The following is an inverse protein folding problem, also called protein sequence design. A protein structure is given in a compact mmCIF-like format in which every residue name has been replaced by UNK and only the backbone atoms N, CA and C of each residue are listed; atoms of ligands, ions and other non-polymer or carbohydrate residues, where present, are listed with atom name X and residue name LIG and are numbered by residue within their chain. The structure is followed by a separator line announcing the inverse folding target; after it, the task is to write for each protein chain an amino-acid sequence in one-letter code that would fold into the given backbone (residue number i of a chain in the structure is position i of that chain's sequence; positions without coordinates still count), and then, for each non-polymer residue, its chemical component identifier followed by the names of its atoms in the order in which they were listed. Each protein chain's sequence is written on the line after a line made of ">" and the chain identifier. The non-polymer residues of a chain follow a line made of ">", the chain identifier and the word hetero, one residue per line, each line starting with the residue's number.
data_IF_694898444500
#
_entry.id   IF_694898444500
#
_cell.length_a   1.000
_cell.length_b   1.000
_cell.length_c   1.000
_cell.angle_alpha   90.00
_cell.angle_beta   90.00
_cell.angle_gamma   90.00
#
_symmetry.space_group_name_H-M   'P 1'
#
loop_
_entity.id
_entity.type
_entity.pdbx_description
1 polymer ?
#
# COMPACT_ATOMS: atom_id res chain seq x y z
N UNK A 1 4.01 -6.96 -5.47
CA UNK A 1 2.96 -5.92 -5.78
C UNK A 1 1.73 -6.81 -5.66
N UNK A 2 0.80 -5.57 -5.29
CA UNK A 2 -0.67 -5.99 -5.08
C UNK A 2 -0.58 -6.09 -3.22
N UNK A 3 -2.05 -5.72 -2.87
CA UNK A 3 -2.47 -5.47 -1.75
C UNK A 3 -2.15 -4.52 -0.98
N UNK A 4 -1.22 -3.54 -1.36
CA UNK A 4 -0.61 -2.53 -0.60
C UNK A 4 -1.92 -1.46 -0.65
N UNK A 5 -2.32 -1.09 0.67
CA UNK A 5 -3.38 -0.60 0.77
C UNK A 5 -2.84 1.17 1.79
N UNK A 6 -1.91 0.59 2.21
CA UNK A 6 -1.27 2.27 3.47
C UNK A 6 0.02 2.39 2.72
N UNK A 7 0.48 3.77 3.64
CA UNK A 7 1.98 3.93 3.41
C UNK A 7 3.00 3.17 4.44
N UNK A 8 2.42 2.20 5.35
CA UNK A 8 3.09 1.89 6.34
C UNK A 8 3.25 0.03 5.26
N UNK A 9 2.05 -0.10 4.42
CA UNK A 9 2.40 -1.35 3.80
C UNK A 9 3.64 -1.60 2.71
N UNK A 10 3.64 0.61 2.23
CA UNK A 10 4.90 0.32 1.00
C UNK A 10 6.09 0.45 1.76
N UNK A 11 6.47 0.90 3.06
CA UNK A 11 7.50 1.00 3.68
C UNK A 11 7.74 -0.20 4.01
N UNK A 12 6.93 -0.97 4.76
CA UNK A 12 7.42 -3.16 5.17
C UNK A 12 8.18 -3.31 3.72
N UNK A 13 7.17 -3.54 2.68
CA UNK A 13 7.26 -4.11 1.54
C UNK A 13 9.13 -3.80 1.21
N UNK A 14 9.80 -2.27 0.89
CA UNK A 14 11.24 -1.47 1.37
C UNK A 14 11.83 -2.10 2.04
N UNK A 15 11.64 -2.36 3.54
CA UNK A 15 12.50 -2.92 4.47
C UNK A 15 12.64 -4.52 4.76
N UNK A 16 12.08 -5.24 3.77
CA UNK A 16 11.73 -6.72 3.14
C UNK A 16 13.19 -6.60 2.27
N UNK A 17 13.86 -5.81 1.29
CA UNK A 17 14.55 -5.22 0.28
C UNK A 17 13.84 -5.51 -1.16
N UNK A 18 12.69 -5.00 -1.20
CA UNK A 18 12.34 -4.96 -2.41
C UNK A 18 12.73 -3.69 -3.29
N UNK A 19 13.01 -3.74 -4.80
CA UNK A 19 13.64 -3.04 -5.69
C UNK A 19 12.61 -1.59 -5.32
N UNK A 20 11.46 -2.08 -5.58
CA UNK A 20 10.26 -1.35 -5.27
C UNK A 20 8.94 -2.14 -5.55
N UNK A 21 7.77 -0.69 -5.70
CA UNK A 21 6.36 -1.43 -5.34
C UNK A 21 5.18 -1.07 -6.85
N UNK A 22 4.25 -1.98 -6.48
CA UNK A 22 3.42 -1.09 -7.70
C UNK A 22 2.03 -1.54 -6.73
N UNK A 23 1.69 -0.13 -6.77
CA UNK A 23 0.22 0.02 -6.37
C UNK A 23 -0.97 0.37 -7.21
N UNK A 24 -2.14 0.08 -7.35
CA UNK A 24 -3.32 0.06 -8.02
C UNK A 24 -4.40 0.91 -7.52
N UNK A 25 -5.54 -0.46 -6.73
CA UNK A 25 -6.14 -0.40 -6.40
C UNK A 25 -6.25 0.26 -5.03
N UNK A 26 -5.28 0.20 -4.26
CA UNK A 26 -4.76 1.11 -2.90
C UNK A 26 -4.84 2.40 -2.99
N UNK A 27 -4.55 2.98 -4.16
CA UNK A 27 -4.70 4.19 -4.77
C UNK A 27 -5.92 4.69 -5.00
N UNK A 28 -6.07 3.94 -6.07
CA UNK A 28 -7.87 4.56 -7.08
C UNK A 28 -9.19 4.29 -6.06
N UNK A 29 -8.90 2.90 -5.11
CA UNK A 29 -10.03 3.13 -4.38
C UNK A 29 -9.81 3.88 -3.01
N UNK A 30 -8.77 4.33 -2.72
CA UNK A 30 -9.16 5.32 -1.35
C UNK A 30 -9.95 6.23 -1.30
N UNK A 31 -10.40 7.44 -0.55
CA UNK A 31 -11.37 8.28 -0.19
C UNK A 31 -10.63 9.47 -1.16
N UNK A 32 -9.43 9.17 -0.81
CA UNK A 32 -8.61 10.62 -1.76
C UNK A 32 -7.40 10.07 -2.20
N UNK A 33 -7.34 9.68 -3.56
CA UNK A 33 -6.41 9.41 -4.59
C UNK A 33 -5.10 10.00 -5.08
N UNK A 34 -5.43 11.08 -4.99
CA UNK A 34 -4.09 12.10 -4.83
C UNK A 34 -3.76 12.02 -3.75
N UNK A 35 -3.78 12.26 -2.51
CA UNK A 35 -2.90 12.40 -1.26
C UNK A 35 -2.78 11.12 -0.72
N UNK A 36 -3.17 9.76 -1.21
CA UNK A 36 -2.91 8.81 -1.29
C UNK A 36 -1.22 8.18 -1.70
N UNK A 37 -1.70 8.92 -3.14
CA UNK A 37 -0.36 8.46 -3.84
C UNK A 37 0.64 9.16 -3.39
N UNK A 38 0.84 10.37 -3.25
CA UNK A 38 2.10 11.19 -2.04
C UNK A 38 2.26 10.23 -1.09
N UNK A 39 1.24 10.11 0.00
CA UNK A 39 1.77 9.46 0.89
C UNK A 39 2.20 8.17 0.57
N UNK A 40 1.97 7.14 -0.32
CA UNK A 40 2.85 6.10 -0.77
C UNK A 40 4.09 6.23 -1.44
N UNK A 41 4.16 7.94 -2.17
CA UNK A 41 5.68 7.67 -2.73
C UNK A 41 6.39 8.21 -1.59
N UNK A 42 5.88 9.07 -0.74
CA UNK A 42 6.65 9.74 0.33
C UNK A 42 7.23 8.47 1.14
N UNK A 43 6.13 7.50 1.98
CA UNK A 43 6.75 5.98 2.22
C UNK A 43 7.64 5.87 2.02
N UNK A 44 7.38 4.91 0.50
CA UNK A 44 8.50 3.95 -0.11
C UNK A 44 10.06 4.88 -0.69
N UNK A 45 9.70 5.98 -0.58
CA UNK A 45 11.15 6.84 -0.46
C UNK A 45 11.95 7.18 0.85
N UNK A 46 10.79 7.11 1.93
CA UNK A 46 11.81 7.50 3.39
C UNK A 46 11.54 6.36 4.41
N UNK A 47 11.38 4.55 3.23
CA UNK A 47 11.05 3.96 4.13
C UNK A 47 11.66 3.98 5.13
N UNK A 48 12.80 4.10 5.68
CA UNK A 48 13.76 3.45 6.91
C UNK A 48 13.75 4.56 7.86
N UNK A 49 12.91 5.79 7.22
CA UNK A 49 12.65 6.97 8.34
C UNK A 49 11.39 6.82 9.24
N UNK A 50 11.19 6.26 10.58
CA UNK A 50 9.88 5.70 10.89
C UNK A 50 9.38 7.54 11.26
N UNK A 51 9.82 8.41 11.36
CA UNK A 51 9.34 9.97 11.80
C UNK A 51 8.27 10.03 9.91
N UNK A 52 9.26 10.06 8.88
CA UNK A 52 8.30 10.15 7.51
C UNK A 52 7.15 9.11 7.54
N UNK A 53 7.80 8.15 7.58
CA UNK A 53 6.35 7.20 7.74
C UNK A 53 5.32 7.40 8.43
N UNK A 54 5.62 7.97 9.37
CA UNK A 54 4.63 8.64 10.63
C UNK A 54 3.72 9.67 9.91
N UNK A 55 4.43 10.76 9.29
CA UNK A 55 4.08 12.43 8.50
C UNK A 55 3.15 11.48 7.24
N UNK A 56 3.63 10.49 6.63
CA UNK A 56 2.86 10.00 5.31
C UNK A 56 1.57 9.09 5.50
N UNK A 57 1.32 8.23 6.58
CA UNK A 57 0.24 8.22 7.16
C UNK A 57 -0.42 9.14 7.72
N UNK A 58 -0.42 9.98 8.74
CA UNK A 58 -0.87 11.39 8.64
C UNK A 58 -1.59 12.17 7.88
N UNK A 59 -1.02 12.02 6.61
CA UNK A 59 -1.87 12.34 5.66
C UNK A 59 -2.91 12.01 4.72
N UNK A 60 -2.83 10.65 5.25
CA UNK A 60 -4.08 10.29 4.89
C UNK A 60 -5.60 10.46 5.35
N UNK A 61 -6.79 11.13 4.95
CA UNK A 61 -7.73 10.83 5.43
C UNK A 61 -8.75 9.72 5.36
N UNK A 62 -9.69 9.06 6.06
CA UNK A 62 -10.46 8.28 5.59
C UNK A 62 -9.59 6.69 6.27
N UNK A 63 -10.56 5.96 5.60
CA UNK A 63 -10.39 4.52 4.94
C UNK A 63 -9.58 4.04 4.70
N UNK A 64 -8.30 3.56 4.18
CA UNK A 64 -7.88 2.41 3.00
C UNK A 64 -8.88 1.65 2.71
N UNK A 65 -8.25 0.96 1.71
CA UNK A 65 -8.73 0.37 0.50
C UNK A 65 -9.47 -0.60 1.29
N UNK A 66 -10.69 -1.12 1.48
CA UNK A 66 -11.15 -2.83 2.22
C UNK A 66 -10.43 -3.73 1.17
N UNK A 67 -10.04 -4.59 2.08
CA UNK A 67 -9.53 -6.13 1.54
C UNK A 67 -10.38 -7.22 1.63
N UNK A 68 -10.85 -8.01 0.95
CA UNK A 68 -11.38 -9.00 1.15
C UNK A 68 -10.78 -10.27 1.92
N UNK A 69 -11.01 -11.45 2.46
CA UNK A 69 -11.00 -12.23 3.46
C UNK A 69 -10.68 -13.58 2.53
N UNK A 70 -9.20 -14.26 2.71
CA UNK A 70 -8.61 -15.27 1.40
C UNK A 70 -9.66 -16.20 1.65
N UNK A 71 -11.05 -16.53 2.60
CA UNK A 71 -11.76 -17.55 2.42
C UNK A 71 -12.99 -17.04 1.14
N UNK A 72 -13.24 -15.63 1.06
CA UNK A 72 -13.68 -15.47 0.29
C UNK A 72 -13.80 -14.76 -0.83
N UNK A 73 -12.20 -15.01 -1.14
CA UNK A 73 -11.83 -14.89 -2.35
C UNK A 73 -12.33 -15.82 -4.11
N UNK A 74 -12.53 -15.24 -4.51
CA UNK A 74 -13.65 -16.25 -5.74
C UNK A 74 -12.06 -16.79 -6.62
N UNK A 75 -11.27 -16.21 -6.89
CA UNK A 75 -9.92 -16.48 -7.27
C UNK A 75 -8.72 -16.28 -6.79
N UNK A 76 -7.52 -17.31 -6.51
CA UNK A 76 -6.57 -17.04 -5.56
C UNK A 76 -5.29 -17.34 -6.52
N UNK A 77 -4.15 -16.68 -6.29
CA UNK A 77 -2.99 -16.66 -6.65
C UNK A 77 -2.29 -17.93 -7.13
N UNK A 78 -2.45 -19.14 -6.33
CA UNK A 78 -2.27 -20.15 -6.60
C UNK A 78 -2.72 -21.14 -8.07
N UNK A 79 -4.51 -20.44 -8.34
CA UNK A 79 -4.80 -20.70 -9.13
C UNK A 79 -4.80 -20.11 -10.41
N UNK A 80 -4.15 -19.11 -10.51
CA UNK A 80 -3.76 -18.58 -11.57
C UNK A 80 -2.26 -18.55 -12.49
N UNK A 81 -1.20 -19.30 -11.43
CA UNK A 81 -0.13 -19.59 -12.29
C UNK A 81 0.35 -18.40 -12.72
N UNK A 82 1.67 -18.96 -13.22
CA UNK A 82 2.93 -17.57 -13.22
C UNK A 82 2.84 -17.57 -15.02
#
# INVERSE_FOLDING_TARGET
>A
AGGIATPADASLMMQMGMDGIFVGSGIFKSSDPPTMADAIVMATAHYDEPSKVAEAMAMMEGIPMKGDELETLEVRLDQRGW
#
